data_IF_830390600121
#
_entry.id   IF_830390600121
#
_cell.length_a   1.000
_cell.length_b   1.000
_cell.length_c   1.000
_cell.angle_alpha   90.00
_cell.angle_beta   90.00
_cell.angle_gamma   90.00
#
_symmetry.space_group_name_H-M   'P 1'
#
loop_
_entity.id
_entity.type
_entity.pdbx_description
1 polymer ?
#
# COMPACT_ATOMS: atom_id res chain seq x y z
N UNK A 1 19.49 17.60 -0.05
CA UNK A 1 20.58 18.23 0.82
C UNK A 1 21.57 17.32 -0.25
N UNK A 2 21.81 16.14 0.08
CA UNK A 2 22.73 15.54 -0.70
C UNK A 2 23.01 15.30 -1.92
N UNK A 3 22.15 15.50 -2.86
CA UNK A 3 21.49 16.15 -4.28
C UNK A 3 22.21 17.19 -4.90
N UNK A 4 21.60 18.24 -3.55
CA UNK A 4 22.07 20.03 -4.12
C UNK A 4 23.58 19.59 -3.86
N UNK A 5 24.16 18.89 -2.97
CA UNK A 5 25.83 19.25 -3.04
C UNK A 5 26.08 18.38 -4.34
N UNK A 6 25.72 17.23 -4.62
CA UNK A 6 26.38 16.64 -6.02
C UNK A 6 26.07 17.50 -7.16
N UNK A 7 25.29 18.27 -7.26
CA UNK A 7 24.69 19.04 -8.65
C UNK A 7 25.10 20.75 -8.49
N UNK A 8 24.78 21.30 -7.80
CA UNK A 8 25.55 22.70 -6.76
C UNK A 8 26.10 23.05 -6.12
N UNK A 9 27.21 21.66 -5.39
CA UNK A 9 27.84 22.14 -4.59
C UNK A 9 27.59 22.80 -3.37
N UNK A 10 28.07 23.16 -2.33
CA UNK A 10 28.15 23.06 -0.70
C UNK A 10 27.20 24.59 -0.54
N UNK A 11 27.35 25.45 -1.76
CA UNK A 11 26.55 26.51 -1.35
C UNK A 11 25.16 26.09 -1.55
N UNK A 12 24.60 24.83 -2.61
CA UNK A 12 23.05 25.10 -3.30
C UNK A 12 22.93 23.67 -2.41
N UNK A 13 23.71 23.01 -1.58
CA UNK A 13 23.77 22.22 -0.23
C UNK A 13 23.18 23.06 1.17
N UNK A 14 23.75 24.12 1.19
CA UNK A 14 23.66 25.46 2.39
C UNK A 14 22.17 26.11 2.33
N UNK A 15 22.15 26.21 1.03
CA UNK A 15 20.48 26.52 0.70
C UNK A 15 19.14 25.74 0.99
N UNK A 16 19.79 24.25 0.40
CA UNK A 16 18.75 23.35 0.65
C UNK A 16 18.16 23.19 2.31
N UNK A 17 19.28 23.19 3.16
CA UNK A 17 19.31 22.88 4.40
C UNK A 17 18.62 24.23 5.09
N UNK A 18 18.81 25.23 4.48
CA UNK A 18 18.03 26.79 5.15
C UNK A 18 16.41 26.40 4.92
N UNK A 19 16.18 25.93 3.40
CA UNK A 19 14.55 25.76 3.17
C UNK A 19 14.26 24.92 4.13
N UNK A 20 14.77 23.59 4.95
CA UNK A 20 14.29 22.95 5.27
C UNK A 20 14.37 23.10 7.33
N UNK A 21 15.36 23.97 7.41
CA UNK A 21 15.31 24.30 8.88
C UNK A 21 14.24 25.42 8.87
N UNK A 22 13.97 26.59 8.29
CA UNK A 22 12.96 27.38 7.97
C UNK A 22 11.53 26.73 8.42
N UNK A 23 11.15 25.67 7.30
CA UNK A 23 10.34 24.79 7.47
C UNK A 23 9.66 23.84 8.74
N UNK A 24 11.03 23.46 9.48
CA UNK A 24 10.59 22.64 10.86
C UNK A 24 11.36 23.08 11.81
N UNK A 25 12.42 23.93 11.69
CA UNK A 25 13.19 23.84 13.12
C UNK A 25 14.23 23.61 12.71
N UNK A 26 15.39 24.23 13.77
CA UNK A 26 16.87 22.96 13.70
C UNK A 26 16.55 21.94 14.67
N UNK A 27 15.79 22.43 15.64
CA UNK A 27 15.81 21.00 16.84
C UNK A 27 14.83 19.83 16.05
N UNK A 28 14.32 20.08 14.80
CA UNK A 28 13.50 18.68 14.08
C UNK A 28 14.42 18.39 13.13
N UNK A 29 15.60 19.04 12.74
CA UNK A 29 16.53 18.71 11.33
C UNK A 29 17.38 18.22 11.79
N UNK A 30 18.09 16.58 11.26
CA UNK A 30 19.65 16.52 11.29
C UNK A 30 19.82 16.21 9.69
N UNK A 31 21.43 16.51 9.95
CA UNK A 31 21.76 16.09 8.36
C UNK A 31 21.98 14.36 9.01
N UNK A 32 21.95 13.35 7.42
CA UNK A 32 22.02 12.68 7.36
C UNK A 32 23.40 12.23 6.98
N UNK A 33 24.37 11.34 7.54
CA UNK A 33 25.29 10.62 6.74
C UNK A 33 25.31 9.34 6.70
N UNK A 34 25.81 8.98 5.66
CA UNK A 34 25.92 7.91 4.89
C UNK A 34 27.37 7.21 4.39
N UNK A 35 27.85 6.01 4.79
CA UNK A 35 28.94 5.43 4.00
C UNK A 35 28.59 3.97 3.48
N UNK A 36 28.42 4.22 2.12
CA UNK A 36 27.96 2.69 1.42
C UNK A 36 29.53 2.41 0.52
N UNK A 37 30.48 2.97 1.10
CA UNK A 37 31.73 2.44 0.34
C UNK A 37 32.47 3.13 -1.05
N UNK A 38 31.24 4.19 -1.48
CA UNK A 38 32.17 4.91 -3.15
C UNK A 38 32.99 5.71 -2.83
N UNK A 39 33.84 6.10 -3.37
CA UNK A 39 35.16 6.74 -2.89
C UNK A 39 34.75 7.78 -2.41
N UNK A 40 33.97 8.39 -2.93
CA UNK A 40 33.18 9.99 -2.32
C UNK A 40 32.80 9.92 -0.94
N UNK A 41 32.43 9.37 -0.36
CA UNK A 41 31.29 9.17 0.83
C UNK A 41 31.97 10.06 2.11
N UNK A 42 33.52 10.01 1.96
CA UNK A 42 34.29 10.71 3.20
C UNK A 42 34.17 11.74 2.96
N UNK A 43 34.50 12.67 2.04
CA UNK A 43 34.50 13.92 1.36
C UNK A 43 33.05 14.55 1.61
N UNK A 44 32.33 13.92 0.91
CA UNK A 44 30.72 14.54 0.91
C UNK A 44 30.49 14.55 2.28
N UNK A 45 30.38 13.46 3.12
CA UNK A 45 29.91 13.23 4.72
C UNK A 45 30.99 14.50 5.51
N UNK A 46 32.15 14.56 5.62
CA UNK A 46 32.37 15.86 6.00
C UNK A 46 32.06 17.30 5.36
N UNK A 47 31.68 17.62 4.17
CA UNK A 47 31.06 18.92 3.89
C UNK A 47 29.96 18.80 4.25
N UNK A 48 29.42 18.00 4.51
CA UNK A 48 27.40 18.00 4.97
C UNK A 48 27.62 18.11 6.53
N UNK A 49 28.33 17.71 7.21
CA UNK A 49 28.62 17.56 8.75
C UNK A 49 29.65 18.74 9.24
N UNK A 50 30.63 19.70 8.38
CA UNK A 50 30.96 21.00 8.67
C UNK A 50 29.33 21.75 7.96
N UNK A 51 28.51 21.91 7.90
CA UNK A 51 26.98 22.54 7.56
C UNK A 51 26.50 22.70 8.74
N UNK A 52 26.79 21.46 9.57
CA UNK A 52 25.70 21.14 11.14
C UNK A 52 25.85 22.12 11.92
N UNK A 53 27.54 22.80 12.41
CA UNK A 53 26.74 24.29 13.70
C UNK A 53 26.54 25.40 12.78
N UNK A 54 26.55 25.53 11.83
CA UNK A 54 26.26 27.20 10.90
C UNK A 54 24.88 27.16 11.03
N UNK A 55 23.80 26.10 11.40
CA UNK A 55 22.68 25.85 11.34
C UNK A 55 22.01 25.61 12.75
N UNK A 56 22.72 24.99 13.27
CA UNK A 56 22.01 24.38 14.91
C UNK A 56 21.69 23.58 15.12
N UNK A 57 21.80 22.71 13.82
CA UNK A 57 21.27 21.51 13.04
C UNK A 57 22.18 20.03 13.82
N UNK A 58 21.74 18.98 14.28
CA UNK A 58 22.47 17.43 14.89
C UNK A 58 22.81 17.57 13.50
N UNK A 59 24.00 15.98 13.70
CA UNK A 59 24.30 14.88 12.54
C UNK A 59 23.68 13.67 13.08
N UNK A 60 23.49 13.01 12.56
CA UNK A 60 23.08 11.53 12.41
C UNK A 60 23.60 10.60 11.29
N UNK A 61 24.49 9.58 11.72
CA UNK A 61 24.66 8.27 11.32
C UNK A 61 23.45 7.24 10.86
N UNK A 62 23.46 7.23 9.68
CA UNK A 62 22.58 6.10 9.12
C UNK A 62 23.47 4.85 8.20
N UNK A 63 22.93 3.75 7.90
CA UNK A 63 23.07 2.69 7.34
C UNK A 63 22.61 2.68 5.95
N UNK A 64 21.69 3.62 5.76
CA UNK A 64 20.65 3.49 4.41
C UNK A 64 20.56 2.33 3.72
N UNK A 65 19.76 1.41 4.98
CA UNK A 65 19.83 -0.23 4.21
C UNK A 65 18.82 -0.32 3.04
N UNK A 66 19.03 -1.12 2.35
CA UNK A 66 18.32 -1.98 1.29
C UNK A 66 18.23 -3.69 1.63
N UNK A 67 18.63 -3.99 2.38
CA UNK A 67 18.77 -5.33 2.93
C UNK A 67 19.00 -5.52 4.41
N UNK A 68 18.47 -6.65 4.85
CA UNK A 68 18.91 -7.08 6.15
C UNK A 68 20.30 -7.33 6.43
N UNK A 69 20.98 -8.26 5.41
CA UNK A 69 22.42 -9.27 5.69
C UNK A 69 23.46 -8.75 4.44
N UNK A 70 25.11 -9.28 4.94
CA UNK A 70 25.53 -9.28 3.35
C UNK A 70 25.61 -10.77 2.60
N UNK A 71 24.59 -11.95 3.15
CA UNK A 71 24.69 -12.62 2.15
C UNK A 71 23.34 -12.59 1.08
N UNK A 72 22.49 -11.65 1.42
CA UNK A 72 21.49 -10.85 0.79
C UNK A 72 21.79 -9.97 -0.16
N UNK A 73 23.04 -10.00 -0.29
CA UNK A 73 23.81 -8.82 -1.41
C UNK A 73 23.31 -8.72 -2.72
N UNK A 74 23.48 -10.08 -3.35
CA UNK A 74 23.16 -10.45 -5.07
C UNK A 74 21.65 -10.39 -5.04
N UNK A 75 20.73 -10.87 -4.08
CA UNK A 75 19.38 -10.68 -4.15
C UNK A 75 18.88 -9.28 -4.26
N UNK A 76 19.40 -8.27 -3.12
CA UNK A 76 18.77 -6.62 -3.37
C UNK A 76 19.62 -6.30 -5.00
N UNK A 77 20.81 -6.30 -4.90
CA UNK A 77 21.14 -6.40 -6.82
C UNK A 77 19.82 -6.67 -7.93
N UNK A 78 20.32 -7.94 -7.98
CA UNK A 78 18.83 -8.61 -8.79
C UNK A 78 17.70 -7.88 -8.56
N UNK A 79 17.13 -7.49 -7.45
CA UNK A 79 15.88 -6.90 -7.24
C UNK A 79 16.13 -5.56 -7.72
N UNK A 80 17.10 -4.53 -7.08
CA UNK A 80 17.37 -2.76 -7.82
C UNK A 80 17.37 -3.27 -9.78
N UNK A 81 17.71 -4.02 -10.32
CA UNK A 81 18.11 -4.45 -11.74
C UNK A 81 16.93 -4.66 -12.18
N UNK A 82 15.87 -5.44 -11.53
CA UNK A 82 13.92 -5.67 -11.88
C UNK A 82 13.79 -4.25 -11.89
N UNK A 83 13.72 -3.42 -10.83
CA UNK A 83 13.21 -2.59 -10.27
C UNK A 83 13.41 -1.12 -11.73
N UNK A 84 14.85 -1.41 -12.02
CA UNK A 84 15.48 -0.43 -13.09
C UNK A 84 15.01 -1.16 -14.49
N UNK A 85 13.95 -2.36 -14.25
CA UNK A 85 13.96 -2.72 -16.42
C UNK A 85 15.31 -2.71 -16.74
N UNK A 86 16.24 -3.60 -16.13
CA UNK A 86 17.73 -4.02 -16.61
C UNK A 86 18.21 -5.34 -16.40
N UNK A 87 18.79 -5.40 -17.13
CA UNK A 87 19.93 -6.80 -16.46
C UNK A 87 21.15 -6.30 -15.08
N UNK A 88 21.37 -7.06 -14.67
CA UNK A 88 22.53 -6.56 -13.99
C UNK A 88 23.54 -6.23 -14.30
N UNK A 89 23.91 -6.62 -15.47
CA UNK A 89 25.49 -6.11 -16.66
C UNK A 89 24.57 -4.80 -17.21
N UNK A 90 24.03 -4.49 -17.31
CA UNK A 90 23.48 -2.93 -17.90
C UNK A 90 23.03 -2.34 -16.83
N UNK A 91 23.23 -2.66 -15.57
CA UNK A 91 22.65 -1.72 -14.10
C UNK A 91 24.20 -1.48 -13.36
N UNK A 92 25.21 -2.48 -14.17
CA UNK A 92 26.75 -2.88 -12.99
C UNK A 92 27.23 -1.18 -12.58
N UNK A 93 26.84 -0.11 -13.00
CA UNK A 93 27.77 0.96 -12.65
C UNK A 93 26.79 1.98 -11.93
N UNK A 94 25.38 1.51 -11.74
CA UNK A 94 24.60 2.00 -10.72
C UNK A 94 24.63 0.90 -9.35
N UNK A 95 24.69 -0.51 -9.58
CA UNK A 95 24.52 -1.51 -8.59
C UNK A 95 25.46 -0.68 -7.25
N UNK A 96 25.13 -0.84 -6.23
CA UNK A 96 25.66 -0.59 -4.84
C UNK A 96 27.05 -1.20 -4.93
N UNK A 97 28.33 -0.65 -4.64
CA UNK A 97 29.71 -1.53 -4.44
C UNK A 97 29.95 -2.79 -3.39
N UNK A 98 30.46 -3.65 -3.75
CA UNK A 98 30.79 -4.79 -3.17
C UNK A 98 30.80 -4.55 -1.26
N UNK A 99 29.76 -5.20 -0.66
CA UNK A 99 29.65 -4.98 1.23
C UNK A 99 28.98 -3.53 1.51
N UNK A 100 28.09 -3.45 0.47
CA UNK A 100 27.21 -2.35 0.49
C UNK A 100 25.86 -2.46 1.35
N UNK A 101 24.97 -1.45 0.95
CA UNK A 101 23.48 -0.90 2.08
C UNK A 101 22.82 -1.84 2.62
N UNK A 102 23.45 -3.20 3.72
CA UNK A 102 23.32 -3.87 4.65
C UNK A 102 22.67 -3.15 6.24
N UNK A 103 21.93 -3.63 7.20
CA UNK A 103 21.39 -2.96 8.10
C UNK A 103 22.76 -4.15 8.83
N UNK A 104 23.65 -2.86 9.35
CA UNK A 104 24.48 -2.70 9.72
C UNK A 104 24.71 -2.70 11.28
N UNK A 105 25.13 -3.57 12.19
CA UNK A 105 25.56 -3.35 13.63
C UNK A 105 25.78 -2.01 13.97
N UNK A 106 25.91 -1.76 15.68
CA UNK A 106 26.39 -0.64 15.65
C UNK A 106 27.72 -0.34 16.17
N UNK A 107 28.85 -1.44 15.68
CA UNK A 107 30.04 -1.49 16.35
C UNK A 107 30.63 -1.37 14.46
N UNK A 108 29.84 -1.80 13.68
CA UNK A 108 30.16 -1.52 12.31
C UNK A 108 30.07 0.04 11.75
N UNK A 109 28.62 0.61 12.43
CA UNK A 109 28.45 1.85 12.20
C UNK A 109 29.90 2.48 12.88
N UNK A 110 30.31 2.32 14.22
CA UNK A 110 30.72 3.21 15.14
C UNK A 110 32.65 3.26 14.48
N UNK A 111 32.95 1.83 13.70
CA UNK A 111 34.19 1.95 13.06
C UNK A 111 34.25 2.81 11.70
N UNK A 112 32.78 2.53 10.75
CA UNK A 112 33.09 3.37 9.86
C UNK A 112 32.81 5.16 9.97
N UNK A 113 32.28 5.47 11.27
CA UNK A 113 32.21 6.73 11.82
C UNK A 113 33.33 7.06 13.15
N UNK A 114 34.15 6.32 12.86
CA UNK A 114 35.13 6.58 13.65
C UNK A 114 35.74 8.22 14.04
N UNK A 115 35.72 8.63 13.07
CA UNK A 115 35.74 10.31 12.99
C UNK A 115 34.60 11.18 13.43
N UNK A 116 33.51 10.74 13.79
CA UNK A 116 32.19 11.34 14.48
C UNK A 116 31.67 10.17 14.92
N UNK A 117 31.97 9.96 16.33
CA UNK A 117 31.02 8.74 16.94
C UNK A 117 30.25 9.13 17.57
N UNK A 118 30.11 10.33 17.62
CA UNK A 118 28.62 10.93 18.04
C UNK A 118 27.65 10.81 17.24
N UNK A 119 27.69 11.35 15.88
CA UNK A 119 26.97 10.33 14.88
C UNK A 119 25.97 8.95 14.54
N UNK A 120 26.76 8.46 15.20
CA UNK A 120 26.10 7.06 15.42
C UNK A 120 25.10 7.18 16.81
N UNK A 121 26.11 7.35 17.87
CA UNK A 121 24.90 7.82 19.07
C UNK A 121 23.39 9.03 19.12
N UNK A 122 23.50 9.35 18.41
CA UNK A 122 22.77 10.65 17.86
C UNK A 122 21.52 10.27 17.15
N UNK A 123 21.95 9.00 16.36
CA UNK A 123 21.40 7.98 15.62
C UNK A 123 20.30 7.38 16.72
N UNK A 124 20.88 6.57 16.70
CA UNK A 124 20.35 5.41 18.36
C UNK A 124 19.10 6.94 19.31
N UNK A 125 19.78 7.84 19.70
CA UNK A 125 18.71 8.56 20.48
C UNK A 125 17.77 9.22 19.58
N UNK A 126 18.00 9.71 18.44
CA UNK A 126 16.60 9.97 17.61
C UNK A 126 15.54 9.08 17.07
N UNK A 127 15.88 7.46 17.47
CA UNK A 127 15.25 6.61 17.10
C UNK A 127 14.46 6.09 18.35
N UNK A 128 14.77 6.05 19.60
CA UNK A 128 14.01 6.38 20.96
C UNK A 128 13.08 7.12 21.04
N UNK A 129 13.81 8.70 20.38
CA UNK A 129 12.38 9.76 20.47
C UNK A 129 11.58 9.53 19.55
N UNK A 130 11.76 8.55 18.37
CA UNK A 130 10.65 8.65 17.23
C UNK A 130 9.97 7.32 17.53
N UNK A 131 10.11 6.31 19.04
CA UNK A 131 9.54 5.53 19.21
C UNK A 131 7.93 5.59 19.64
N UNK A 132 7.14 4.88 18.65
CA UNK A 132 5.26 5.40 18.69
C UNK A 132 4.97 4.10 19.16
N UNK A 133 3.92 3.73 19.84
CA UNK A 133 3.27 2.32 19.15
C UNK A 133 1.68 2.57 18.51
N UNK A 134 1.89 1.75 17.19
CA UNK A 134 0.48 1.53 16.81
C UNK A 134 -1.09 1.86 17.24
N UNK A 135 -0.73 0.75 18.44
CA UNK A 135 -2.17 1.10 19.07
C UNK A 135 -2.67 2.37 19.43
N UNK A 136 -1.69 3.51 19.56
CA UNK A 136 -2.97 4.78 19.69
C UNK A 136 -2.64 5.44 18.87
N UNK A 137 -2.90 4.69 17.66
CA UNK A 137 -3.60 4.97 16.29
C UNK A 137 -4.79 4.10 15.42
N UNK A 138 -4.85 3.66 16.84
CA UNK A 138 -6.50 2.36 15.96
C UNK A 138 -7.51 3.16 16.38
N UNK A 139 -8.59 3.25 14.69
CA UNK A 139 -9.74 3.74 14.28
C UNK A 139 -10.99 3.34 14.95
N UNK A 140 -11.78 4.02 15.29
CA UNK A 140 -12.88 3.75 15.32
C UNK A 140 -13.49 3.98 14.25
N UNK A 141 -15.24 3.11 14.89
CA UNK A 141 -15.49 2.58 13.42
C UNK A 141 -16.61 4.02 13.31
N UNK A 142 -16.81 4.43 12.13
CA UNK A 142 -17.56 5.90 11.83
C UNK A 142 -18.84 5.88 12.43
N UNK A 143 -19.03 7.40 12.85
CA UNK A 143 -20.28 6.88 13.77
C UNK A 143 -21.37 7.45 12.56
N UNK A 144 -22.56 7.12 13.02
CA UNK A 144 -23.69 7.40 11.86
C UNK A 144 -24.97 8.24 12.29
N UNK A 145 -25.27 9.08 11.15
CA UNK A 145 -25.84 10.19 11.38
C UNK A 145 -27.25 9.89 11.56
N UNK A 146 -28.05 10.11 12.52
CA UNK A 146 -29.06 9.86 13.32
C UNK A 146 -30.23 10.78 13.07
N UNK A 147 -31.08 10.70 12.90
CA UNK A 147 -31.89 12.57 13.54
C UNK A 147 -32.05 12.69 14.60
N UNK A 148 -31.78 13.91 15.07
CA UNK A 148 -31.78 14.30 16.39
C UNK A 148 -32.59 14.00 17.95
N UNK A 149 -33.23 13.12 17.25
CA UNK A 149 -34.28 12.54 18.29
C UNK A 149 -33.40 11.11 19.05
N UNK A 150 -32.77 10.57 17.92
CA UNK A 150 -32.27 9.27 18.14
C UNK A 150 -30.92 9.03 18.35
N UNK A 151 -30.76 8.19 19.43
CA UNK A 151 -28.97 7.90 19.52
C UNK A 151 -28.73 6.08 18.00
N UNK A 152 -27.72 5.64 17.96
CA UNK A 152 -27.26 4.57 17.13
C UNK A 152 -28.53 3.75 17.44
N UNK A 153 -28.18 3.39 18.80
CA UNK A 153 -29.19 2.21 19.23
C UNK A 153 -30.48 2.41 19.26
N UNK A 154 -30.84 3.32 19.05
CA UNK A 154 -32.49 3.71 19.40
C UNK A 154 -32.81 3.69 17.71
N UNK A 155 -32.67 4.18 16.74
CA UNK A 155 -32.58 4.07 15.52
C UNK A 155 -32.81 2.79 14.81
N UNK A 156 -31.64 1.98 15.48
CA UNK A 156 -31.27 0.83 14.61
C UNK A 156 -32.37 -0.25 15.29
N UNK A 157 -32.52 0.02 16.32
CA UNK A 157 -34.08 -1.01 17.05
C UNK A 157 -34.94 -0.49 16.14
N UNK A 158 -35.71 1.01 15.93
CA UNK A 158 -36.62 1.51 15.33
C UNK A 158 -36.47 0.66 14.02
N UNK A 159 -35.75 0.62 12.83
CA UNK A 159 -35.46 0.51 11.60
C UNK A 159 -35.68 -1.09 11.47
N UNK A 160 -34.72 -1.96 12.58
CA UNK A 160 -35.34 -3.66 12.59
C UNK A 160 -36.93 -3.57 13.00
N UNK A 161 -37.37 -3.12 13.75
CA UNK A 161 -38.56 -3.30 13.80
C UNK A 161 -39.91 -3.27 12.69
N UNK A 162 -39.05 -2.11 11.72
CA UNK A 162 -39.82 -2.13 10.52
C UNK A 162 -39.81 -3.12 9.69
N UNK A 163 -38.04 -3.10 9.29
CA UNK A 163 -38.22 -4.35 8.83
C UNK A 163 -38.37 -5.80 8.71
N UNK A 164 -37.91 -6.47 10.07
CA UNK A 164 -38.92 -7.50 10.73
C UNK A 164 -40.31 -7.50 10.53
N UNK A 165 -40.82 -6.36 10.71
CA UNK A 165 -42.54 -6.50 10.42
C UNK A 165 -42.80 -6.85 8.96
N UNK A 166 -41.59 -6.23 8.08
CA UNK A 166 -41.83 -6.70 6.33
C UNK A 166 -41.75 -8.03 6.18
N UNK A 167 -40.49 -8.70 6.96
CA UNK A 167 -40.05 -9.94 6.46
C UNK A 167 -40.62 -11.01 7.49
N UNK A 168 -41.06 -10.94 8.25
CA UNK A 168 -41.36 -11.96 9.82
C UNK A 168 -42.78 -11.80 9.71
N UNK A 169 -43.57 -10.54 9.42
CA UNK A 169 -44.50 -10.42 9.89
C UNK A 169 -45.16 -9.44 10.90
N UNK A 170 -46.08 -9.53 11.94
CA UNK A 170 -46.51 -9.04 13.26
C UNK A 170 -45.86 -10.08 14.00
N UNK A 171 -45.21 -9.44 15.46
CA UNK A 171 -44.49 -10.38 16.44
C UNK A 171 -45.51 -11.63 16.84
N UNK A 172 -46.79 -11.60 16.64
CA UNK A 172 -47.47 -12.64 17.11
C UNK A 172 -47.30 -14.11 16.01
N UNK A 173 -46.99 -13.50 14.63
CA UNK A 173 -47.13 -14.73 13.93
C UNK A 173 -45.35 -15.25 13.69
N UNK A 174 -44.54 -14.39 14.56
CA UNK A 174 -43.05 -15.45 14.24
C UNK A 174 -42.68 -14.92 15.48
N UNK A 175 -42.48 -15.84 16.77
CA UNK A 175 -42.37 -15.22 17.92
C UNK A 175 -41.21 -15.85 18.03
N UNK A 176 -40.55 -16.42 17.31
CA UNK A 176 -38.81 -17.28 17.33
C UNK A 176 -38.05 -16.07 17.09
N UNK A 177 -38.29 -15.59 15.79
CA UNK A 177 -37.55 -14.40 15.00
C UNK A 177 -37.76 -13.51 15.58
N UNK A 178 -38.80 -12.61 16.47
CA UNK A 178 -38.78 -11.58 17.17
C UNK A 178 -37.73 -12.01 18.56
N UNK A 179 -37.85 -12.87 18.88
CA UNK A 179 -37.14 -13.51 20.32
C UNK A 179 -35.57 -13.75 19.79
N UNK A 180 -35.10 -13.98 18.79
CA UNK A 180 -33.87 -13.85 18.25
C UNK A 180 -33.44 -12.41 17.82
N UNK A 181 -34.03 -12.04 17.27
CA UNK A 181 -33.58 -10.13 17.23
C UNK A 181 -33.39 -9.54 18.85
N UNK A 182 -34.21 -10.04 19.25
CA UNK A 182 -34.15 -8.99 20.81
C UNK A 182 -32.80 -9.59 21.26
N UNK A 183 -32.19 -11.27 21.38
CA UNK A 183 -31.05 -11.50 21.86
C UNK A 183 -29.62 -10.90 20.79
N UNK A 184 -29.75 -10.48 19.54
CA UNK A 184 -28.73 -10.33 18.50
C UNK A 184 -28.70 -8.75 18.96
N UNK A 185 -29.80 -8.16 19.44
CA UNK A 185 -30.01 -6.53 19.82
C UNK A 185 -29.02 -6.07 20.81
N UNK A 186 -28.98 -7.14 21.90
CA UNK A 186 -28.61 -6.98 23.42
C UNK A 186 -27.04 -7.18 23.20
N UNK A 187 -26.52 -8.14 22.14
CA UNK A 187 -25.06 -8.38 21.75
C UNK A 187 -24.22 -7.56 20.85
N UNK A 188 -24.87 -6.81 19.95
CA UNK A 188 -24.69 -5.70 19.29
C UNK A 188 -24.46 -4.60 20.03
N UNK A 189 -25.51 -4.11 21.01
CA UNK A 189 -24.81 -3.04 21.73
C UNK A 189 -24.33 -3.01 22.98
N UNK A 190 -24.12 -4.53 23.68
CA UNK A 190 -23.26 -4.38 24.73
C UNK A 190 -21.63 -4.32 23.74
N UNK A 191 -21.48 -4.69 22.53
CA UNK A 191 -20.30 -4.79 21.80
C UNK A 191 -19.95 -3.79 21.26
N UNK A 192 -21.07 -2.67 21.08
CA UNK A 192 -21.01 -1.36 20.49
C UNK A 192 -20.47 -1.29 18.71
N UNK A 193 -21.73 -1.89 18.55
CA UNK A 193 -21.80 -2.10 16.54
C UNK A 193 -22.78 -1.73 16.11
N UNK A 194 -23.54 -0.53 17.03
CA UNK A 194 -24.87 -0.71 16.57
C UNK A 194 -24.59 0.95 14.71
N UNK A 195 -23.88 1.36 15.15
CA UNK A 195 -23.66 2.44 13.37
C UNK A 195 -22.74 1.67 12.66
N UNK A 196 -22.05 0.18 12.94
CA UNK A 196 -21.76 -0.53 11.66
C UNK A 196 -22.75 -1.11 11.16
N UNK A 197 -23.43 -1.80 11.68
CA UNK A 197 -25.32 -2.06 11.47
C UNK A 197 -25.20 -1.12 10.36
N UNK A 198 -26.05 0.24 11.18
CA UNK A 198 -26.47 1.03 10.56
C UNK A 198 -25.70 1.60 8.65
N UNK A 199 -24.19 1.42 8.74
CA UNK A 199 -23.47 1.79 7.59
C UNK A 199 -23.96 0.37 6.11
N UNK A 200 -24.21 -0.18 7.29
CA UNK A 200 -24.21 -1.65 6.38
C UNK A 200 -25.38 -1.87 5.66
N UNK A 201 -26.62 -1.71 6.37
CA UNK A 201 -27.79 -1.52 5.85
C UNK A 201 -28.19 -0.03 5.00
N UNK A 202 -27.43 1.36 4.78
CA UNK A 202 -27.21 2.02 4.14
C UNK A 202 -26.66 2.14 2.96
N UNK A 203 -25.70 0.76 2.57
CA UNK A 203 -24.93 0.22 1.74
C UNK A 203 -25.98 -0.38 0.87
N UNK A 204 -26.37 -1.06 1.82
CA UNK A 204 -27.56 -2.31 0.67
C UNK A 204 -28.93 -1.66 0.73
N UNK A 205 -29.33 -0.40 1.39
CA UNK A 205 -30.49 0.30 1.26
C UNK A 205 -30.41 1.07 -0.52
N UNK A 206 -29.04 1.83 -0.58
CA UNK A 206 -29.04 2.43 -1.70
C UNK A 206 -28.71 1.61 -2.87
N UNK A 207 -28.34 0.49 -2.81
CA UNK A 207 -28.04 -0.86 -3.97
C UNK A 207 -29.54 -1.10 -3.89
N UNK A 208 -30.49 -1.74 -3.42
CA UNK A 208 -32.01 -1.59 -3.55
C UNK A 208 -32.81 -0.15 -4.22
N UNK A 209 -32.41 0.83 -3.49
CA UNK A 209 -33.10 2.01 -4.12
C UNK A 209 -32.59 2.46 -5.88
N UNK A 210 -31.17 2.04 -6.24
CA UNK A 210 -30.35 2.18 -7.54
C UNK A 210 -30.81 0.90 -8.30
N UNK A 211 -31.42 -0.18 -7.97
CA UNK A 211 -31.53 -1.58 -8.89
C UNK A 211 -30.27 -2.46 -8.63
N UNK A 212 -29.66 -2.11 -7.95
CA UNK A 212 -28.08 -2.85 -8.09
C UNK A 212 -28.01 -3.84 -6.92
N UNK A 213 -28.01 -4.97 -7.85
CA UNK A 213 -28.37 -6.61 -6.99
C UNK A 213 -26.63 -6.72 -5.66
N UNK A 214 -27.52 -6.68 -4.75
CA UNK A 214 -26.09 -7.15 -4.25
C UNK A 214 -26.80 -7.86 -2.52
N UNK A 215 -25.61 -9.04 -2.10
CA UNK A 215 -26.15 -9.89 -0.93
C UNK A 215 -24.82 -9.97 -0.13
N UNK A 216 -25.69 -9.60 1.32
CA UNK A 216 -24.41 -10.28 2.27
C UNK A 216 -23.86 -11.43 1.98
N UNK A 217 -22.74 -11.88 2.42
CA UNK A 217 -21.75 -12.73 2.60
C UNK A 217 -20.95 -13.36 3.78
N UNK A 218 -21.15 -14.66 3.85
CA UNK A 218 -20.41 -15.13 5.22
C UNK A 218 -20.81 -15.25 6.13
N UNK A 219 -20.96 -15.36 7.64
CA UNK A 219 -21.21 -15.47 8.62
C UNK A 219 -22.48 -14.12 9.00
N UNK A 220 -22.55 -12.80 8.07
CA UNK A 220 -23.50 -12.45 8.53
C UNK A 220 -25.05 -12.69 7.92
N UNK A 221 -25.04 -14.21 7.05
CA UNK A 221 -26.15 -14.74 7.06
C UNK A 221 -26.69 -15.56 8.25
N UNK A 222 -25.94 -15.93 9.23
CA UNK A 222 -26.58 -16.02 10.77
C UNK A 222 -27.32 -15.46 11.30
N UNK A 223 -27.56 -13.80 11.05
CA UNK A 223 -28.09 -12.90 12.09
C UNK A 223 -29.43 -12.59 11.63
N UNK A 224 -30.55 -13.01 12.34
CA UNK A 224 -31.93 -12.14 11.89
C UNK A 224 -31.86 -10.79 11.68
N UNK A 225 -31.10 -9.96 12.91
CA UNK A 225 -30.95 -8.43 12.39
C UNK A 225 -30.83 -8.48 11.17
N UNK A 226 -29.97 -8.84 10.48
CA UNK A 226 -29.58 -8.66 9.53
C UNK A 226 -30.47 -9.45 7.98
N UNK A 227 -31.24 -10.37 8.28
CA UNK A 227 -32.26 -10.45 7.34
C UNK A 227 -33.19 -9.65 7.65
N UNK A 228 -33.79 -9.15 8.95
CA UNK A 228 -34.47 -7.73 8.82
C UNK A 228 -34.41 -6.63 7.95
N UNK A 229 -32.34 -6.36 8.16
CA UNK A 229 -32.49 -5.43 7.87
C UNK A 229 -32.24 -5.25 5.46
N UNK A 230 -32.36 -6.39 5.44
CA UNK A 230 -32.52 -6.94 4.27
C UNK A 230 -30.99 -6.94 3.71
N UNK A 231 -29.77 -7.02 4.58
CA UNK A 231 -28.67 -7.28 4.32
C UNK A 231 -28.23 -8.67 3.97
N UNK A 232 -28.98 -9.48 4.21
CA UNK A 232 -29.07 -11.15 3.66
C UNK A 232 -30.31 -11.18 3.45
N UNK A 233 -30.55 -12.47 1.96
CA UNK A 233 -32.20 -13.01 1.69
C UNK A 233 -32.23 -14.22 2.54
N UNK A 234 -31.46 -14.53 3.20
CA UNK A 234 -31.80 -15.92 3.92
C UNK A 234 -32.16 -15.96 5.57
N UNK A 235 -33.32 -16.81 5.69
CA UNK A 235 -33.69 -16.15 7.03
C UNK A 235 -33.44 -17.37 7.90
N UNK A 236 -32.45 -16.43 8.70
CA UNK A 236 -31.24 -17.37 9.89
C UNK A 236 -32.48 -18.43 11.00
N UNK A 237 -33.76 -17.79 10.90
CA UNK A 237 -34.43 -18.94 12.05
C UNK A 237 -35.08 -19.52 11.51
N UNK A 238 -35.63 -19.85 10.24
CA UNK A 238 -36.28 -20.58 9.33
C UNK A 238 -35.35 -21.92 9.30
N UNK A 239 -33.41 -21.31 8.92
CA UNK A 239 -32.75 -22.32 8.45
C UNK A 239 -32.31 -22.47 9.84
N UNK A 240 -32.64 -22.16 11.43
CA UNK A 240 -31.37 -22.61 12.21
C UNK A 240 -30.45 -22.37 12.46
N UNK A 241 -29.83 -21.23 11.83
CA UNK A 241 -28.30 -20.62 12.10
C UNK A 241 -28.10 -20.37 13.23
N UNK A 242 -27.05 -20.55 13.22
CA UNK A 242 -26.25 -19.83 14.95
C UNK A 242 -25.76 -18.90 14.70
N UNK A 243 -26.40 -17.71 15.50
CA UNK A 243 -25.98 -15.95 15.63
C UNK A 243 -24.36 -16.46 16.20
N UNK A 244 -24.04 -16.88 17.19
CA UNK A 244 -22.99 -16.67 18.07
C UNK A 244 -21.54 -17.24 16.51
N UNK A 245 -22.00 -17.68 16.30
CA UNK A 245 -20.96 -18.01 14.97
C UNK A 245 -20.57 -16.61 14.16
N UNK A 246 -21.70 -15.81 13.86
CA UNK A 246 -21.24 -14.43 13.30
C UNK A 246 -20.73 -13.43 14.50
N UNK A 247 -21.28 -13.15 15.75
CA UNK A 247 -20.84 -12.32 16.63
C UNK A 247 -21.19 -12.81 18.17
N UNK A 248 -20.05 -12.72 18.57
CA UNK A 248 -19.88 -13.35 20.11
C UNK A 248 -19.74 -12.85 20.84
N UNK A 249 -19.64 -11.76 22.09
CA UNK A 249 -18.48 -11.48 23.42
C UNK A 249 -17.69 -12.11 23.69
N UNK A 250 -17.53 -13.40 23.00
CA UNK A 250 -16.14 -13.81 23.81
C UNK A 250 -15.23 -13.93 22.45
N UNK A 251 -15.26 -13.21 21.18
CA UNK A 251 -14.21 -12.98 20.28
C UNK A 251 -14.41 -11.27 20.28
N UNK A 252 -12.78 -11.25 20.00
CA UNK A 252 -12.23 -9.87 19.91
C UNK A 252 -12.73 -9.20 18.41
N UNK A 253 -12.93 -7.89 18.56
CA UNK A 253 -13.05 -7.28 17.30
C UNK A 253 -14.39 -6.93 16.63
N UNK A 254 -14.37 -6.45 15.50
CA UNK A 254 -15.69 -6.51 14.90
C UNK A 254 -16.02 -7.08 14.07
N UNK A 255 -17.46 -7.83 13.87
CA UNK A 255 -17.88 -8.83 12.90
C UNK A 255 -17.41 -8.51 11.01
N UNK A 256 -17.14 -9.09 10.64
CA UNK A 256 -16.89 -9.07 8.85
C UNK A 256 -18.12 -9.51 8.35
N UNK A 257 -18.96 -8.18 7.96
CA UNK A 257 -20.03 -7.95 6.92
C UNK A 257 -19.67 -8.21 5.57
N UNK A 258 -19.20 -8.59 4.89
CA UNK A 258 -18.95 -8.49 3.43
C UNK A 258 -20.46 -8.82 2.37
N UNK A 259 -20.24 -7.67 1.29
CA UNK A 259 -21.55 -7.39 0.76
C UNK A 259 -21.13 -7.42 -0.74
N UNK A 260 -21.41 -8.80 -1.36
CA UNK A 260 -21.57 -9.48 -2.69
C UNK A 260 -22.28 -7.87 -3.64
N UNK A 261 -21.76 -7.24 -4.64
CA UNK A 261 -22.93 -6.66 -5.46
C UNK A 261 -22.19 -6.73 -7.02
N UNK A 262 -22.95 -6.74 -7.88
CA UNK A 262 -22.76 -6.64 -9.33
C UNK A 262 -22.19 -5.83 -9.71
N UNK A 263 -21.07 -5.49 -10.21
CA UNK A 263 -19.46 -4.87 -10.47
C UNK A 263 -19.88 -3.22 -10.56
N UNK A 264 -20.53 -2.20 -9.93
CA UNK A 264 -21.06 -0.76 -10.54
C UNK A 264 -20.46 0.35 -9.86
N UNK A 265 -20.01 0.90 -9.73
CA UNK A 265 -18.78 1.69 -9.68
C UNK A 265 -19.51 2.91 -8.86
N UNK A 266 -20.94 3.18 -9.14
CA UNK A 266 -21.46 4.11 -8.33
C UNK A 266 -22.02 3.85 -6.35
N UNK A 267 -21.68 2.33 -6.32
CA UNK A 267 -21.51 2.10 -4.65
C UNK A 267 -20.59 2.61 -4.12
N UNK A 268 -19.42 2.41 -4.73
CA UNK A 268 -18.04 3.10 -3.87
C UNK A 268 -17.88 4.58 -4.28
N UNK A 269 -18.66 5.16 -4.98
CA UNK A 269 -18.89 6.53 -5.21
C UNK A 269 -20.11 7.08 -4.22
N UNK A 270 -20.44 6.32 -3.91
CA UNK A 270 -21.72 5.97 -2.78
C UNK A 270 -21.07 6.58 -1.38
N UNK A 271 -20.36 5.59 -1.57
CA UNK A 271 -19.45 5.30 0.09
C UNK A 271 -18.34 6.53 0.04
N UNK A 272 -17.54 6.95 -0.98
CA UNK A 272 -17.42 8.18 -0.81
C UNK A 272 -17.65 9.47 -0.80
N UNK A 273 -18.99 9.48 -1.49
CA UNK A 273 -19.69 11.33 -1.03
C UNK A 273 -20.03 11.02 -0.21
N UNK A 274 -20.57 10.37 1.03
CA UNK A 274 -21.45 9.85 2.11
C UNK A 274 -20.61 10.40 2.88
N UNK A 275 -19.39 9.46 2.87
CA UNK A 275 -18.33 9.58 4.26
C UNK A 275 -17.18 10.07 3.89
N UNK A 276 -16.91 10.75 2.75
CA UNK A 276 -15.90 11.59 2.28
C UNK A 276 -14.65 10.61 2.04
N UNK A 277 -13.99 11.24 1.29
CA UNK A 277 -12.56 10.47 0.54
C UNK A 277 -11.45 11.10 1.54
N UNK A 278 -11.43 11.79 2.93
CA UNK A 278 -9.97 11.55 3.88
C UNK A 278 -10.45 10.48 4.60
N UNK A 279 -12.24 9.62 5.20
CA UNK A 279 -12.23 8.57 5.64
C UNK A 279 -12.56 7.19 5.10
N UNK A 280 -12.53 6.98 3.66
CA UNK A 280 -12.79 5.88 3.22
C UNK A 280 -11.91 6.20 1.79
N UNK A 281 -11.36 4.65 2.20
CA UNK A 281 -10.55 4.23 1.15
C UNK A 281 -10.47 2.68 0.59
N UNK A 282 -10.04 2.11 -0.64
CA UNK A 282 -9.75 0.76 -1.01
C UNK A 282 -8.46 0.37 -0.34
N UNK A 283 -8.97 -0.74 0.45
CA UNK A 283 -7.62 -1.79 0.65
C UNK A 283 -6.54 -1.85 -0.40
N UNK A 284 -4.86 -1.87 -0.24
CA UNK A 284 -4.59 -2.05 -1.33
C UNK A 284 -4.10 -3.40 -0.96
N UNK A 285 -4.03 -4.60 -2.31
CA UNK A 285 -3.19 -6.00 -2.04
C UNK A 285 -1.73 -5.62 -2.23
N UNK A 286 -1.13 -6.39 -1.55
CA UNK A 286 0.06 -6.31 -1.71
C UNK A 286 1.02 -8.02 -2.21
N UNK A 287 1.25 -7.94 -3.50
CA UNK A 287 1.77 -9.00 -4.71
C UNK A 287 2.80 -9.19 -3.86
N UNK A 288 3.30 -10.65 -3.57
CA UNK A 288 4.54 -11.49 -2.90
C UNK A 288 4.70 -12.10 -4.56
N UNK A 289 6.46 -12.50 -4.17
CA UNK A 289 7.05 -13.00 -5.50
C UNK A 289 6.77 -14.58 -5.15
N UNK A 290 6.14 -15.13 -6.04
CA UNK A 290 6.19 -16.87 -6.06
C UNK A 290 6.17 -17.50 -7.06
N UNK A 291 7.15 -18.66 -6.93
CA UNK A 291 7.07 -19.29 -8.21
C UNK A 291 7.22 -18.68 -9.25
N UNK A 292 6.52 -19.33 -10.25
CA UNK A 292 6.84 -18.40 -11.56
C UNK A 292 7.11 -17.02 -11.88
N UNK A 293 6.93 -16.08 -10.94
CA UNK A 293 6.85 -14.88 -11.18
C UNK A 293 8.03 -14.81 -10.48
N UNK A 294 8.63 -15.66 -9.85
CA UNK A 294 10.27 -15.16 -9.11
C UNK A 294 11.06 -15.43 -10.28
N UNK A 295 10.96 -16.68 -10.54
CA UNK A 295 12.43 -17.25 -11.94
C UNK A 295 12.13 -16.56 -12.71
N UNK A 296 10.66 -16.11 -13.37
CA UNK A 296 10.73 -14.89 -14.86
C UNK A 296 11.61 -13.88 -14.30
N UNK A 297 11.29 -13.08 -13.45
CA UNK A 297 12.06 -11.89 -13.33
C UNK A 297 13.03 -11.90 -12.66
N UNK A 298 13.83 -13.47 -11.82
CA UNK A 298 15.06 -13.54 -11.86
C UNK A 298 15.88 -13.89 -12.88
N UNK A 299 15.17 -14.60 -13.38
CA UNK A 299 16.04 -15.23 -15.07
C UNK A 299 15.71 -13.91 -15.80
N UNK A 300 14.61 -12.53 -16.19
CA UNK A 300 15.21 -10.89 -16.34
C UNK A 300 16.58 -10.47 -15.74
N UNK A 301 16.94 -10.27 -14.46
CA UNK A 301 17.64 -9.75 -13.96
C UNK A 301 19.23 -10.43 -14.48
N UNK A 302 19.49 -11.60 -14.47
CA UNK A 302 20.73 -11.95 -15.16
C UNK A 302 20.88 -12.38 -16.35
N UNK A 303 19.78 -11.61 -17.26
CA UNK A 303 20.03 -11.20 -18.31
C UNK A 303 19.66 -11.89 -19.62
N UNK A 304 18.65 -13.47 -19.67
CA UNK A 304 18.41 -14.38 -20.20
C UNK A 304 16.95 -13.93 -20.76
N UNK A 305 17.03 -14.23 -22.44
CA UNK A 305 15.64 -13.69 -23.07
C UNK A 305 14.52 -13.84 -22.65
N UNK A 306 13.72 -13.25 -23.15
CA UNK A 306 12.22 -13.11 -22.87
C UNK A 306 11.52 -14.96 -23.08
N UNK A 307 11.97 -15.37 -24.04
CA UNK A 307 11.68 -16.66 -24.16
C UNK A 307 12.18 -17.87 -23.23
N UNK A 308 13.30 -17.70 -23.01
CA UNK A 308 13.64 -18.91 -21.37
C UNK A 308 13.35 -17.79 -20.39
N UNK A 309 12.98 -17.10 -20.17
CA UNK A 309 11.81 -16.58 -19.11
C UNK A 309 10.79 -17.21 -18.92
N UNK A 310 9.63 -17.07 -19.95
CA UNK A 310 8.75 -17.84 -20.29
C UNK A 310 8.40 -19.56 -20.26
N UNK A 311 9.75 -19.80 -21.04
CA UNK A 311 9.43 -21.58 -20.79
C UNK A 311 9.96 -22.10 -19.27
N UNK A 312 11.15 -21.40 -18.69
CA UNK A 312 11.22 -21.56 -16.99
C UNK A 312 10.25 -21.08 -16.78
N UNK A 313 9.61 -20.36 -16.45
CA UNK A 313 8.42 -19.82 -15.74
C UNK A 313 7.21 -20.80 -15.55
N UNK A 314 7.07 -21.45 -17.00
CA UNK A 314 6.07 -22.29 -17.16
C UNK A 314 6.24 -23.93 -16.56
N UNK A 315 7.08 -24.31 -16.61
CA UNK A 315 7.71 -25.46 -15.80
C UNK A 315 7.70 -25.36 -14.07
N UNK A 316 7.54 -24.41 -13.52
CA UNK A 316 7.85 -23.92 -11.92
C UNK A 316 6.05 -23.95 -11.16
N UNK A 317 4.99 -24.13 -11.76
CA UNK A 317 3.98 -24.75 -11.45
C UNK A 317 3.53 -25.68 -10.44
N UNK A 318 4.41 -26.21 -10.22
CA UNK A 318 4.22 -27.43 -8.71
C UNK A 318 5.09 -27.08 -7.81
N UNK A 319 6.28 -26.13 -7.76
CA UNK A 319 7.58 -25.98 -7.22
C UNK A 319 6.51 -26.03 -5.74
N UNK A 320 7.29 -27.26 -5.19
CA UNK A 320 7.21 -27.87 -3.21
C UNK A 320 8.08 -27.27 -2.48
N UNK A 321 9.11 -26.34 -3.36
CA UNK A 321 10.43 -26.40 -2.53
C UNK A 321 11.58 -27.11 -3.02
N UNK A 322 11.17 -28.18 -3.58
CA UNK A 322 12.72 -29.14 -4.13
C UNK A 322 12.97 -28.73 -5.34
N UNK A 323 14.31 -28.36 -5.43
CA UNK A 323 14.93 -28.55 -6.88
C UNK A 323 15.28 -29.20 -7.43
N UNK A 324 14.61 -30.43 -7.89
CA UNK A 324 15.19 -31.38 -8.53
C UNK A 324 14.14 -31.99 -9.59
N UNK A 325 13.11 -31.04 -9.70
CA UNK A 325 12.06 -31.32 -10.60
C UNK A 325 11.93 -29.90 -11.93
N UNK A 326 12.99 -29.57 -12.37
CA UNK A 326 13.19 -28.66 -13.41
C UNK A 326 14.11 -28.37 -13.99
N UNK A 327 13.97 -29.27 -15.29
CA UNK A 327 15.24 -29.37 -16.47
C UNK A 327 15.80 -28.21 -16.84
N UNK A 328 17.29 -27.60 -16.94
CA UNK A 328 17.65 -26.62 -17.78
C UNK A 328 17.67 -24.99 -17.05
N UNK A 329 16.64 -25.13 -16.20
CA UNK A 329 16.84 -23.94 -15.51
C UNK A 329 18.14 -23.45 -14.19
N UNK A 330 18.84 -22.63 -14.92
CA UNK A 330 20.47 -21.84 -14.02
C UNK A 330 20.01 -21.97 -12.95
N UNK A 331 21.17 -23.20 -11.97
CA UNK A 331 20.62 -23.12 -10.42
C UNK A 331 21.00 -21.65 -10.08
N UNK A 332 21.44 -20.42 -10.25
CA UNK A 332 21.32 -18.44 -10.03
C UNK A 332 20.17 -18.62 -9.71
N UNK A 333 19.42 -18.74 -11.02
CA UNK A 333 17.75 -18.03 -11.06
C UNK A 333 16.93 -18.54 -10.04
N UNK A 334 17.15 -20.36 -9.72
CA UNK A 334 16.39 -20.70 -8.86
C UNK A 334 17.24 -20.71 -7.16
N UNK A 335 18.53 -19.99 -6.90
CA UNK A 335 18.69 -19.87 -5.94
C UNK A 335 18.14 -18.24 -5.63
N UNK A 336 18.52 -17.20 -6.56
CA UNK A 336 17.39 -15.98 -6.25
C UNK A 336 15.97 -16.01 -6.29
N UNK A 337 15.42 -16.67 -6.99
CA UNK A 337 13.61 -17.01 -7.16
C UNK A 337 13.29 -17.87 -5.71
N UNK A 338 14.01 -18.34 -4.95
CA UNK A 338 13.91 -19.21 -3.52
C UNK A 338 14.25 -17.69 -2.68
N UNK A 339 15.37 -17.17 -2.45
CA UNK A 339 15.30 -16.25 -1.52
C UNK A 339 14.56 -15.09 -1.81
N UNK A 340 13.84 -14.76 -2.64
CA UNK A 340 13.08 -14.10 -3.30
C UNK A 340 11.53 -14.14 -2.73
N UNK A 341 11.22 -15.30 -2.50
CA UNK A 341 9.92 -15.56 -1.61
C UNK A 341 9.73 -15.03 0.01
N UNK A 342 8.91 -14.54 0.74
CA UNK A 342 8.59 -14.41 1.73
C UNK A 342 9.07 -15.79 2.15
N UNK A 343 9.63 -15.58 3.59
CA UNK A 343 9.37 -16.92 4.43
C UNK A 343 7.80 -16.82 4.94
N UNK A 344 7.01 -18.14 4.95
CA UNK A 344 5.93 -18.01 5.26
C UNK A 344 5.15 -17.35 6.09
N UNK A 345 4.86 -16.05 5.49
CA UNK A 345 3.68 -15.35 6.47
C UNK A 345 2.56 -16.36 6.44
N UNK A 346 2.28 -15.93 7.60
CA UNK A 346 0.09 -16.51 8.67
C UNK A 346 -0.45 -16.28 7.07
N UNK A 347 -0.76 -17.43 6.43
CA UNK A 347 -1.85 -17.79 4.94
C UNK A 347 -3.06 -16.73 5.81
N UNK A 348 -3.52 -15.62 5.10
CA UNK A 348 -4.88 -14.44 5.42
C UNK A 348 -5.29 -15.29 3.94
N UNK A 349 -6.75 -15.14 3.85
CA UNK A 349 -7.26 -15.91 2.67
C UNK A 349 -8.11 -15.00 1.98
N UNK A 350 -6.81 -14.29 0.98
CA UNK A 350 -7.62 -13.59 -0.28
C UNK A 350 -7.11 -13.70 -1.22
N UNK A 351 -7.94 -14.25 -2.39
CA UNK A 351 -7.93 -15.55 -3.51
C UNK A 351 -6.78 -14.69 -4.65
N UNK A 352 -6.58 -15.90 -5.56
CA UNK A 352 -5.40 -15.89 -6.83
C UNK A 352 -6.27 -15.07 -7.96
N UNK A 353 -5.39 -14.13 -8.61
CA UNK A 353 -5.62 -13.54 -9.81
C UNK A 353 -3.87 -13.17 -10.51
N UNK A 354 -3.76 -13.74 -11.30
CA UNK A 354 -2.43 -13.71 -11.82
C UNK A 354 -2.32 -12.40 -12.84
N UNK A 355 -1.27 -11.48 -12.84
CA UNK A 355 -0.57 -10.81 -13.98
C UNK A 355 0.49 -9.79 -13.32
N UNK A 356 1.36 -10.28 -13.46
CA UNK A 356 2.96 -9.79 -13.04
C UNK A 356 2.47 -7.90 -13.69
N UNK A 357 3.30 -6.90 -12.39
CA UNK A 357 4.10 -5.78 -12.62
C UNK A 357 4.58 -5.63 -11.38
N UNK A 358 5.73 -5.03 -11.80
CA UNK A 358 6.64 -4.66 -10.16
C UNK A 358 5.83 -3.96 -9.71
N UNK A 359 5.82 -4.16 -7.85
CA UNK A 359 4.71 -3.73 -7.01
C UNK A 359 3.90 -2.77 -7.10
N UNK A 360 3.28 -2.82 -7.95
CA UNK A 360 2.02 -1.77 -8.06
C UNK A 360 0.91 -2.41 -6.97
N UNK A 361 0.59 -1.73 -6.18
CA UNK A 361 -0.60 -1.10 -5.22
C UNK A 361 -1.57 -1.81 -5.81
N UNK A 362 -2.24 -2.81 -5.80
CA UNK A 362 -3.17 -2.92 -6.42
C UNK A 362 -4.66 -2.56 -5.36
N UNK A 363 -5.77 -2.34 -5.94
CA UNK A 363 -6.88 -2.03 -5.06
C UNK A 363 -7.29 -3.80 -4.76
N UNK A 364 -7.66 -4.24 -3.55
CA UNK A 364 -8.32 -6.03 -3.39
C UNK A 364 -9.55 -5.75 -4.06
N UNK A 365 -9.98 -6.56 -4.51
CA UNK A 365 -11.33 -6.56 -5.34
C UNK A 365 -12.38 -6.93 -3.83
N UNK A 366 -13.20 -5.77 -3.71
CA UNK A 366 -13.67 -5.87 -2.55
C UNK A 366 -13.56 -5.38 -0.95
N UNK A 367 -12.67 -4.99 -1.00
CA UNK A 367 -11.70 -4.52 -0.01
C UNK A 367 -12.17 -2.82 0.06
N UNK A 368 -13.07 -2.87 0.83
CA UNK A 368 -13.01 -1.06 0.97
C UNK A 368 -12.74 -0.82 2.91
N UNK A 369 -12.70 -0.09 3.19
CA UNK A 369 -12.69 0.85 4.59
C UNK A 369 -12.49 1.94 4.49
N UNK A 370 -13.63 2.52 5.91
CA UNK A 370 -14.22 3.58 6.55
C UNK A 370 -13.64 4.10 7.90
N UNK A 371 -13.65 4.78 8.14
CA UNK A 371 -12.59 5.15 10.08
C UNK A 371 -13.60 6.74 10.21
N UNK A 372 -13.33 6.63 11.34
CA UNK A 372 -13.80 8.07 12.17
C UNK A 372 -12.44 8.94 12.06
N UNK A 373 -13.14 10.16 12.49
CA UNK A 373 -12.20 11.15 13.11
C UNK A 373 -10.49 10.17 13.96
N UNK A 374 -9.39 10.43 13.30
CA UNK A 374 -8.19 9.89 14.17
C UNK A 374 -8.42 11.09 15.41
N UNK A 375 -7.88 10.85 16.57
CA UNK A 375 -7.58 11.76 17.73
C UNK A 375 -6.66 12.61 17.11
N UNK A 376 -6.99 13.77 17.30
CA UNK A 376 -5.56 14.52 17.82
C UNK A 376 -5.60 14.63 19.33
N UNK A 377 -4.05 14.35 19.00
CA UNK A 377 -4.05 14.13 20.43
C UNK A 377 -3.53 15.48 21.29
N UNK A 378 -4.00 15.06 22.72
CA UNK A 378 -4.17 16.13 23.48
C UNK A 378 -2.76 17.40 23.62
N UNK A 379 -2.39 17.98 22.66
CA UNK A 379 -1.70 19.32 22.38
C UNK A 379 -2.30 20.46 22.89
N UNK A 380 -1.74 20.74 24.57
CA UNK A 380 -2.36 21.56 25.62
C UNK A 380 -2.44 22.96 24.48
N UNK A 381 -3.75 22.98 24.37
CA UNK A 381 -3.94 24.79 23.38
C UNK A 381 -3.37 26.07 24.39
N UNK A 382 -1.95 26.27 24.90
CA UNK A 382 -1.88 27.67 24.92
C UNK A 382 -2.03 28.62 23.44
N UNK A 383 -3.13 29.38 24.06
CA UNK A 383 -3.70 30.47 23.06
C UNK A 383 -2.30 31.31 23.10
N UNK A 384 -2.14 31.37 21.60
CA UNK A 384 -1.30 32.61 21.23
C UNK A 384 -2.52 33.48 21.22
N UNK A 385 -2.46 34.41 21.30
CA UNK A 385 -3.48 35.61 21.10
C UNK A 385 -2.81 36.77 20.20
N UNK A 386 -3.04 37.06 18.87
CA UNK A 386 -2.52 38.42 18.16
C UNK A 386 -1.34 38.54 17.54
N UNK A 387 -1.16 38.65 16.34
CA UNK A 387 -1.15 39.70 15.43
C UNK A 387 -1.37 39.23 13.99
N UNK A 388 -2.49 39.91 13.15
CA UNK A 388 -2.05 40.33 11.88
C UNK A 388 -1.87 39.90 10.99
N UNK A 389 -2.55 38.69 10.11
CA UNK A 389 -2.54 38.52 8.47
C UNK A 389 -3.07 39.32 7.77
N UNK A 390 -1.62 39.70 7.28
CA UNK A 390 -2.11 40.30 5.67
C UNK A 390 -2.41 39.18 4.59
N UNK A 391 -3.16 39.79 4.01
CA UNK A 391 -3.71 39.23 2.66
C UNK A 391 -2.45 39.21 1.48
N UNK A 392 -2.38 37.52 1.85
CA UNK A 392 -1.71 37.55 0.16
C UNK A 392 -2.67 36.82 -0.53
N UNK A 393 -2.67 37.30 -1.47
CA UNK A 393 -3.23 37.30 -3.12
C UNK A 393 -2.65 36.45 -3.48
N UNK A 394 -3.14 35.46 -4.69
CA UNK A 394 -2.76 34.54 -5.50
C UNK A 394 -2.27 35.17 -6.78
N UNK A 395 -0.80 35.89 -7.20
CA UNK A 395 -0.68 36.57 -8.82
C UNK A 395 -0.58 35.00 -9.12
N UNK A 396 -1.22 35.08 -10.30
CA UNK A 396 -1.24 34.13 -11.99
C UNK A 396 -0.03 35.14 -12.20
N UNK A 397 0.37 34.34 -12.75
CA UNK A 397 1.25 34.05 -14.86
C UNK A 397 2.83 33.98 -14.65
N UNK A 398 3.26 32.76 -15.48
CA UNK A 398 3.12 32.05 -16.74
C UNK A 398 3.49 31.02 -17.01
N UNK A 399 3.27 30.18 -18.02
CA UNK A 399 3.48 29.24 -18.95
C UNK A 399 5.07 28.88 -19.18
N UNK A 400 5.16 27.94 -19.08
CA UNK A 400 5.99 27.19 -20.44
C UNK A 400 6.50 25.79 -19.68
N UNK A 401 6.21 24.92 -20.89
CA UNK A 401 7.17 23.88 -21.54
C UNK A 401 6.78 22.79 -20.84
N UNK A 402 6.49 21.35 -20.73
CA UNK A 402 6.43 21.21 -22.55
C UNK A 402 6.17 18.92 -22.77
N UNK A 403 5.10 18.86 -22.97
CA UNK A 403 4.41 17.58 -23.04
C UNK A 403 5.61 17.27 -24.43
N UNK A 404 5.88 16.21 -24.64
CA UNK A 404 6.45 15.43 -25.72
C UNK A 404 5.76 14.09 -26.05
N UNK A 405 4.83 14.36 -26.21
CA UNK A 405 4.13 12.67 -26.92
C UNK A 405 4.88 12.88 -28.09
N UNK A 406 5.58 11.66 -28.66
CA UNK A 406 6.34 11.13 -29.78
C UNK A 406 5.55 10.65 -30.68
N UNK A 407 4.66 11.52 -31.57
CA UNK A 407 4.04 10.81 -32.60
C UNK A 407 5.06 11.04 -33.85
N UNK A 408 5.46 10.07 -34.72
CA UNK A 408 5.97 10.27 -35.58
C UNK A 408 5.53 11.03 -36.93
N UNK A 409 6.51 12.13 -38.38
CA UNK A 409 5.73 12.35 -39.56
C UNK A 409 5.89 11.35 -40.39
N UNK A 410 4.59 10.67 -41.18
CA UNK A 410 5.22 10.39 -42.37
C UNK A 410 3.84 10.10 -43.61
N UNK A 411 3.31 11.31 -43.93
CA UNK A 411 2.87 11.83 -45.10
C UNK A 411 3.53 12.22 -46.59
N UNK A 412 2.94 10.98 -47.29
CA UNK A 412 3.23 11.23 -48.87
C UNK A 412 2.27 10.23 -49.79
N UNK A 413 1.67 10.74 -50.05
CA UNK A 413 0.56 9.72 -51.50
C UNK A 413 1.58 9.70 -53.33
N UNK A 414 1.47 8.87 -53.72
CA UNK A 414 1.67 8.74 -54.85
C UNK A 414 1.97 7.24 -55.97
N UNK A 415 0.63 6.71 -56.42
CA UNK A 415 1.59 6.04 -57.49
C UNK A 415 1.61 4.87 -58.33
N UNK A 416 0.36 4.27 -58.85
CA UNK A 416 0.23 2.89 -59.75
C UNK A 416 0.62 3.48 -60.53
N UNK A 417 1.14 2.33 -61.33
CA UNK A 417 1.29 1.74 -62.92
C UNK A 417 2.44 1.26 -62.78
N UNK A 418 2.35 -0.70 -63.40
CA UNK A 418 2.63 -0.87 -64.48
C UNK A 418 3.78 -1.56 -64.97
N UNK A 419 4.50 -2.65 -65.34
CA UNK A 419 5.40 -3.47 -65.37
C UNK A 419 6.01 -2.91 -66.86
N UNK A 420 6.85 -4.19 -67.29
CA UNK A 420 7.35 -5.34 -66.89
C UNK A 420 9.18 -5.38 -66.81
N UNK A 421 9.29 -6.46 -66.56
CA UNK A 421 10.56 -7.10 -67.19
C UNK A 421 11.59 -7.27 -66.67
N UNK A 422 12.74 -8.62 -66.17
CA UNK A 422 13.82 -9.14 -65.47
C UNK A 422 15.48 -8.70 -66.14
N UNK A 423 16.62 -8.81 -66.04
CA UNK A 423 17.24 -10.10 -65.51
C UNK A 423 18.37 -9.91 -64.54
N UNK A 424 18.09 -10.56 -63.37
CA UNK A 424 19.40 -11.94 -63.21
C UNK A 424 21.01 -10.99 -62.38
N UNK A 425 22.13 -11.85 -61.98
CA UNK A 425 22.08 -11.47 -60.38
C UNK A 425 23.99 -11.17 -60.66
N UNK A 426 24.61 -10.61 -58.84
CA UNK A 426 25.96 -10.91 -58.98
C UNK A 426 26.04 -10.59 -57.47
N UNK A 427 26.38 -12.08 -57.03
CA UNK A 427 27.41 -13.06 -56.39
C UNK A 427 28.55 -11.98 -56.02
N UNK A 428 29.42 -11.51 -54.86
CA UNK A 428 30.38 -11.74 -54.15
C UNK A 428 30.36 -10.76 -52.87
N UNK A 429 30.96 -11.48 -51.59
CA UNK A 429 32.02 -11.94 -51.30
C UNK A 429 32.31 -10.59 -49.76
N UNK A 430 32.33 -10.80 -48.64
CA UNK A 430 33.87 -11.01 -48.11
C UNK A 430 33.85 -9.86 -47.85
N UNK A 431 34.51 -9.23 -46.59
CA UNK A 431 35.25 -10.02 -45.68
C UNK A 431 34.51 -9.46 -43.87
#
# INVERSE_FOLDING_TARGET
>A
MRQALSQGGPAAAQRALADLVDRFTPSRVSIELTHHGHPLDDERNAALAGLAPRFGVGIVATTGAHFADPSRGRLAMAMAAIRARRSLDSAAGWLAPLGGAHLRSGEEMARLFAWCPEAVTAAAELGERCAFGLQLIAPRLPPFDVPDKYTEDSFDALLRQAGARERYGPPKSAPRAYSQIEHELKVIAQLRFPGYFLVVHDITRFCRDNDILCQGRGSAANSAVCYALGVTAVDPVANELLFERFLSPARDGPPDIDIDAIVDEKVIQYVYHKYGRDYAAQVANVITYRGRSAVRDMARALGFSPGQQDAWSKQVSHWTGQADDVDGIPEQVIDLAIRSEPAAAPRHPLRRHGHLRPPDRRRVPGGMGAHGQPQRPAMGQRRLRGNRLGEIRPTRAGHALGAALCERPGGRAQGHRGGPGPPRPLRAGGV
#
